data_IF_147498270677
#
_entry.id   IF_147498270677
#
_cell.length_a   1.000
_cell.length_b   1.000
_cell.length_c   1.000
_cell.angle_alpha   90.00
_cell.angle_beta   90.00
_cell.angle_gamma   90.00
#
_symmetry.space_group_name_H-M   'P 1'
#
loop_
_entity.id
_entity.type
_entity.pdbx_description
1 polymer ?
#
# COMPACT_ATOMS: atom_id res chain seq x y z
N UNK A 1 -1.89 -16.44 7.50
CA UNK A 1 -1.54 -14.87 7.95
C UNK A 1 -2.37 -13.61 7.29
N UNK A 2 -3.33 -12.98 7.48
CA UNK A 2 -4.20 -11.73 6.31
C UNK A 2 -3.36 -11.16 6.22
N UNK A 3 -3.23 -10.58 5.12
CA UNK A 3 -2.59 -9.11 4.61
C UNK A 3 -3.31 -8.09 4.37
N UNK A 4 -2.85 -7.07 5.35
CA UNK A 4 -3.76 -5.54 4.77
C UNK A 4 -3.00 -4.81 3.43
N UNK A 5 -3.25 -4.33 2.58
CA UNK A 5 -2.86 -3.81 1.18
C UNK A 5 -2.97 -2.27 1.89
N UNK A 6 -1.46 -1.58 1.67
CA UNK A 6 -1.40 0.00 2.33
C UNK A 6 -0.95 0.43 1.17
N UNK A 7 -1.09 1.68 0.62
CA UNK A 7 -0.67 3.29 -0.21
C UNK A 7 -0.57 4.29 0.44
N UNK A 8 0.78 3.98 0.06
CA UNK A 8 1.74 5.38 -0.07
C UNK A 8 1.54 6.61 -0.85
N UNK A 9 0.51 7.51 0.13
CA UNK A 9 0.27 8.82 -0.48
C UNK A 9 1.29 9.90 -0.85
N UNK A 10 1.37 10.03 -2.10
CA UNK A 10 2.29 11.57 -2.42
C UNK A 10 1.54 12.44 -2.95
N UNK A 11 2.19 13.77 -3.09
CA UNK A 11 1.14 15.00 -3.44
C UNK A 11 2.07 15.38 -4.42
N UNK A 12 2.02 15.49 -5.79
CA UNK A 12 2.50 15.65 -6.79
C UNK A 12 1.67 17.03 -7.36
N UNK A 13 2.81 17.80 -8.04
CA UNK A 13 2.28 19.33 -8.42
C UNK A 13 1.70 18.63 -9.49
N UNK A 14 0.44 19.18 -10.10
CA UNK A 14 -0.12 19.18 -11.66
C UNK A 14 0.59 20.46 -12.29
N UNK A 15 0.73 20.08 -13.32
CA UNK A 15 1.53 21.14 -14.23
C UNK A 15 0.98 22.50 -14.54
N UNK A 16 1.53 24.01 -13.97
CA UNK A 16 1.35 25.00 -14.02
C UNK A 16 0.54 25.18 -15.39
N UNK A 17 -0.65 24.93 -15.77
CA UNK A 17 -1.14 25.81 -16.84
C UNK A 17 -2.33 26.95 -16.77
N UNK A 18 -1.76 27.97 -16.02
CA UNK A 18 -2.65 28.69 -15.15
C UNK A 18 -1.96 29.37 -13.57
N UNK A 19 -2.36 30.40 -13.18
CA UNK A 19 -1.77 31.10 -12.02
C UNK A 19 -1.69 30.26 -10.32
N UNK A 20 -2.41 29.34 -10.64
CA UNK A 20 -2.80 28.59 -9.38
C UNK A 20 -1.97 27.20 -9.57
N UNK A 21 -1.27 26.94 -8.56
CA UNK A 21 -0.45 25.75 -7.96
C UNK A 21 -1.64 24.61 -7.98
N UNK A 22 -2.15 23.54 -8.23
CA UNK A 22 -2.58 22.60 -8.17
C UNK A 22 -1.72 21.56 -7.70
N UNK A 23 -2.63 20.28 -6.62
CA UNK A 23 -1.61 18.94 -6.24
C UNK A 23 -2.63 18.37 -6.37
N UNK A 24 -1.90 17.00 -7.16
CA UNK A 24 -2.80 15.89 -7.00
C UNK A 24 -2.48 14.91 -6.50
N UNK A 25 -3.04 14.16 -5.45
CA UNK A 25 -2.56 13.08 -4.90
C UNK A 25 -2.69 11.31 -5.74
N UNK A 26 -1.30 10.90 -5.66
CA UNK A 26 -0.84 9.98 -6.73
C UNK A 26 -0.11 8.93 -5.25
N UNK A 27 -0.14 7.27 -5.39
CA UNK A 27 0.15 6.38 -4.85
C UNK A 27 1.86 6.44 -5.23
N UNK A 28 2.56 6.43 -4.26
CA UNK A 28 4.28 6.26 -4.43
C UNK A 28 4.49 4.82 -4.53
N UNK A 29 3.86 4.12 -3.73
CA UNK A 29 4.45 3.17 -3.06
C UNK A 29 3.39 1.67 -2.52
N UNK A 30 3.34 1.08 -3.17
CA UNK A 30 1.97 -0.51 -2.43
C UNK A 30 3.13 -0.83 -1.20
N UNK A 31 2.55 -1.06 -0.05
CA UNK A 31 3.26 -1.82 1.26
C UNK A 31 2.18 -2.78 1.54
N UNK A 32 2.78 -3.77 2.25
CA UNK A 32 1.99 -5.33 3.08
C UNK A 32 1.89 -4.90 4.21
N UNK A 33 1.17 -5.01 5.35
CA UNK A 33 1.17 -5.04 6.83
C UNK A 33 0.61 -6.43 6.89
N UNK A 34 1.04 -6.80 8.36
CA UNK A 34 0.35 -8.23 9.11
C UNK A 34 -1.38 -7.13 9.02
N UNK A 35 -2.26 -8.40 8.95
CA UNK A 35 -3.87 -7.80 9.85
C UNK A 35 -3.57 -7.61 11.20
N UNK A 36 -4.40 -6.81 12.08
CA UNK A 36 -4.18 -6.49 13.65
C UNK A 36 -5.41 -7.73 14.18
N UNK A 37 -4.57 -8.77 14.91
CA UNK A 37 -5.25 -9.35 15.20
C UNK A 37 -6.70 -9.56 16.34
N UNK A 38 -6.49 -8.02 16.87
CA UNK A 38 -7.82 -7.35 17.67
C UNK A 38 -8.63 -6.75 16.92
N UNK A 39 -8.47 -6.71 15.46
CA UNK A 39 -9.25 -5.76 14.51
C UNK A 39 -9.54 -5.82 12.98
N UNK A 40 -9.38 -7.16 12.84
CA UNK A 40 -9.52 -7.70 11.63
C UNK A 40 -9.79 -7.39 10.60
N UNK A 41 -8.77 -6.71 9.28
CA UNK A 41 -8.90 -5.61 8.02
C UNK A 41 -8.37 -4.41 9.04
N UNK A 42 -8.03 -4.07 9.95
CA UNK A 42 -7.02 -2.55 10.17
C UNK A 42 -5.44 -3.37 10.24
N UNK A 43 -4.49 -2.62 9.50
CA UNK A 43 -3.30 -3.31 9.66
C UNK A 43 -2.78 -3.42 10.98
N UNK A 44 -1.66 -3.84 11.08
CA UNK A 44 -0.92 -3.48 12.57
C UNK A 44 0.00 -2.15 12.46
N UNK A 45 0.89 -1.24 13.23
CA UNK A 45 1.61 -0.14 13.58
C UNK A 45 2.46 -0.15 12.25
N UNK A 46 3.07 -1.02 12.16
CA UNK A 46 4.32 -1.27 11.05
C UNK A 46 3.83 -2.22 9.84
N UNK A 47 4.29 -1.93 8.30
CA UNK A 47 4.30 -2.68 7.07
C UNK A 47 5.26 -4.03 7.23
N UNK A 48 5.56 -4.49 6.69
CA UNK A 48 6.60 -6.07 6.48
C UNK A 48 7.97 -5.16 6.35
N UNK A 49 7.88 -4.07 5.79
CA UNK A 49 9.08 -3.01 5.45
C UNK A 49 9.69 -2.09 6.78
N UNK A 50 8.91 -1.70 7.90
CA UNK A 50 9.05 -1.44 8.91
C UNK A 50 8.59 0.26 8.84
N UNK A 51 7.69 0.19 7.65
CA UNK A 51 6.98 1.57 7.87
C UNK A 51 5.92 2.20 8.63
N UNK A 52 5.55 2.59 9.19
CA UNK A 52 4.42 3.12 10.01
C UNK A 52 3.06 3.34 9.33
N UNK A 53 2.17 3.00 9.54
CA UNK A 53 1.19 2.60 8.56
C UNK A 53 -0.49 3.48 8.68
N UNK A 54 0.00 4.46 9.97
CA UNK A 54 -0.99 5.50 10.32
C UNK A 54 -1.08 7.02 9.26
N UNK A 55 0.15 7.06 8.40
CA UNK A 55 -0.34 7.57 7.16
C UNK A 55 -0.22 7.39 5.91
N UNK A 56 -0.72 5.87 5.85
CA UNK A 56 -1.19 4.79 4.59
C UNK A 56 -2.42 5.32 4.46
N UNK A 57 -3.00 4.89 3.14
CA UNK A 57 -4.36 5.09 3.50
C UNK A 57 -4.54 3.13 2.66
N UNK A 58 -5.74 2.77 3.19
CA UNK A 58 -5.84 1.00 2.93
C UNK A 58 -6.32 0.77 1.40
N UNK A 59 -6.14 -0.12 0.91
CA UNK A 59 -6.77 -0.58 -0.22
C UNK A 59 -7.16 -1.83 0.19
N UNK A 60 -9.29 -2.01 -0.57
CA UNK A 60 -10.06 -2.62 0.06
C UNK A 60 -9.71 -4.36 -0.46
N UNK A 61 -8.54 -4.33 -1.59
CA UNK A 61 -7.81 -5.86 -2.30
C UNK A 61 -7.78 -6.62 -0.72
N UNK A 62 -8.14 -7.83 -1.68
CA UNK A 62 -8.39 -9.25 -0.49
C UNK A 62 -7.98 -10.01 -1.46
N UNK A 63 -7.03 -10.77 -2.25
CA UNK A 63 -6.52 -11.99 -2.46
C UNK A 63 -7.42 -13.23 -2.37
N UNK A 64 -8.14 -13.61 -3.27
CA UNK A 64 -9.23 -14.61 -3.49
C UNK A 64 -9.08 -15.86 -2.89
N UNK A 65 -7.04 -15.90 -2.85
CA UNK A 65 -7.09 -17.75 -2.88
C UNK A 65 -5.67 -17.19 -2.04
N UNK A 66 -4.91 -18.58 -1.81
CA UNK A 66 -3.71 -18.59 -1.61
C UNK A 66 -3.10 -18.98 -3.00
N UNK A 67 -2.04 -18.11 -2.92
CA UNK A 67 -0.54 -18.23 -4.26
C UNK A 67 -1.21 -17.40 -4.83
N UNK A 68 -2.45 -16.03 -4.99
CA UNK A 68 -2.66 -15.22 -5.98
C UNK A 68 -1.92 -14.02 -5.14
N UNK A 69 -1.39 -13.03 -6.07
CA UNK A 69 -0.64 -11.62 -5.96
C UNK A 69 -0.81 -10.75 -4.47
N UNK A 70 -0.62 -10.61 -3.02
CA UNK A 70 -0.79 -9.58 -1.88
C UNK A 70 -1.48 -8.22 -2.79
N UNK A 71 -1.18 -8.03 -4.14
CA UNK A 71 -1.65 -6.28 -4.29
C UNK A 71 -2.41 -6.75 -5.40
N UNK A 72 -3.33 -5.90 -5.92
CA UNK A 72 -4.06 -5.72 -6.89
C UNK A 72 -3.35 -5.82 -8.30
N UNK A 73 -3.74 -5.93 -9.28
CA UNK A 73 -2.90 -5.73 -10.60
C UNK A 73 -2.73 -4.08 -11.02
N UNK A 74 -3.53 -3.30 -10.41
CA UNK A 74 -3.19 -1.58 -10.93
C UNK A 74 -2.41 -1.51 -10.20
N UNK A 75 -1.30 -1.70 -8.77
CA UNK A 75 -0.03 -2.01 -8.25
C UNK A 75 0.75 -2.18 -8.65
N UNK A 76 0.95 -2.99 -9.63
CA UNK A 76 2.24 -3.75 -10.18
C UNK A 76 3.12 -3.22 -10.13
N UNK A 77 3.08 -1.82 -10.38
CA UNK A 77 4.76 -1.31 -11.27
C UNK A 77 4.93 -0.30 -9.77
N UNK A 78 4.39 0.32 -9.15
CA UNK A 78 4.33 0.59 -7.20
C UNK A 78 4.56 -0.28 -6.44
N UNK A 79 4.41 -2.04 -6.29
CA UNK A 79 5.10 -2.42 -5.22
C UNK A 79 5.97 -2.75 -4.47
N UNK A 80 6.48 -2.22 -3.23
CA UNK A 80 7.37 -2.49 -2.38
C UNK A 80 8.18 -3.21 -2.69
N UNK A 81 9.05 -3.55 -2.91
CA UNK A 81 10.25 -4.51 -3.27
C UNK A 81 10.49 -5.39 -1.52
N UNK A 82 10.76 -4.85 -1.14
CA UNK A 82 11.17 -5.40 0.41
C UNK A 82 10.23 -5.89 1.29
N UNK A 83 8.40 -5.35 1.00
CA UNK A 83 7.58 -5.75 1.43
C UNK A 83 6.86 -7.27 0.36
N UNK A 84 7.72 -7.21 -0.70
CA UNK A 84 6.77 -8.34 -1.72
C UNK A 84 8.63 -9.46 -1.41
N UNK A 85 9.27 -9.18 -0.96
CA UNK A 85 10.05 -10.38 -0.77
C UNK A 85 9.82 -11.25 0.22
N UNK A 86 9.07 -10.41 1.73
CA UNK A 86 9.12 -11.02 2.64
C UNK A 86 7.50 -11.87 2.45
N UNK A 87 6.50 -11.62 1.16
CA UNK A 87 5.82 -12.61 1.43
C UNK A 87 5.75 -13.14 0.18
N UNK A 88 6.60 -13.34 -0.85
CA UNK A 88 7.45 -14.67 -1.46
C UNK A 88 7.87 -15.68 -0.59
N UNK A 89 8.89 -15.32 0.27
CA UNK A 89 9.44 -16.21 0.95
C UNK A 89 8.83 -17.09 2.16
N UNK A 90 7.83 -16.75 2.11
CA UNK A 90 6.67 -17.49 3.59
C UNK A 90 5.95 -18.59 2.75
#
# INVERSE_FOLDING_TARGET
>A
MSIVVLLEPELVRASAMGDTTEFVERVRAVHAAPADPSAPGEPEDFTFCGLATGRMRRDPYRADRPGTTWYPPAWQGQVCPACDSVLHTS
#
